data_IF_017093057672
#
_entry.id   IF_017093057672
#
_cell.length_a   1.000
_cell.length_b   1.000
_cell.length_c   1.000
_cell.angle_alpha   90.00
_cell.angle_beta   90.00
_cell.angle_gamma   90.00
#
_symmetry.space_group_name_H-M   'P 1'
#
loop_
_entity.id
_entity.type
_entity.pdbx_description
1 polymer ?
#
# COMPACT_ATOMS: atom_id res chain seq x y z
N UNK A 1 -17.80 9.90 12.55
CA UNK A 1 -18.42 8.93 12.43
C UNK A 1 -18.05 8.29 12.60
N UNK A 2 -19.37 7.58 12.82
CA UNK A 2 -19.29 5.96 13.51
C UNK A 2 -18.22 5.18 13.15
N UNK A 3 -17.90 4.99 11.68
CA UNK A 3 -17.14 4.09 11.16
C UNK A 3 -15.67 4.40 11.06
N UNK A 4 -15.32 5.81 11.20
CA UNK A 4 -14.08 6.47 11.21
C UNK A 4 -13.79 5.81 12.42
N UNK A 5 -13.80 5.50 13.51
CA UNK A 5 -13.62 5.13 15.04
C UNK A 5 -13.42 3.34 14.78
N UNK A 6 -13.66 3.07 13.68
CA UNK A 6 -13.02 1.54 13.11
C UNK A 6 -12.00 1.54 12.98
N UNK A 7 -11.37 2.60 12.11
CA UNK A 7 -10.23 2.69 11.29
C UNK A 7 -9.05 2.55 13.06
N UNK A 8 -8.14 1.71 12.98
CA UNK A 8 -7.62 2.01 13.71
C UNK A 8 -5.77 1.41 13.01
N UNK A 9 -4.71 2.41 13.80
CA UNK A 9 -3.48 2.41 13.23
C UNK A 9 -2.24 2.31 13.78
N UNK A 10 -1.40 1.56 13.55
CA UNK A 10 -0.09 1.72 13.98
C UNK A 10 0.82 2.32 13.14
N UNK A 11 1.23 3.50 13.65
CA UNK A 11 1.95 4.80 12.82
C UNK A 11 3.82 4.43 13.23
N UNK A 12 4.53 4.07 12.27
CA UNK A 12 5.89 4.38 12.84
C UNK A 12 6.73 5.08 11.72
N UNK A 13 7.56 5.47 11.69
CA UNK A 13 8.48 6.30 11.06
C UNK A 13 9.81 5.64 10.65
N UNK A 14 9.72 5.88 9.54
CA UNK A 14 11.38 5.11 9.09
C UNK A 14 12.00 6.61 7.81
N UNK A 15 13.08 6.59 7.82
CA UNK A 15 14.19 7.38 7.22
C UNK A 15 15.27 6.41 6.40
N UNK A 16 15.29 5.24 6.74
CA UNK A 16 16.30 4.58 5.97
C UNK A 16 15.91 3.10 5.74
N UNK A 17 16.09 2.48 5.17
CA UNK A 17 15.82 0.81 5.07
C UNK A 17 15.54 0.27 5.85
N UNK A 18 17.26 0.07 6.29
CA UNK A 18 17.28 -0.54 7.93
C UNK A 18 15.74 0.00 8.94
N UNK A 19 15.69 1.13 8.91
CA UNK A 19 14.69 1.47 9.92
C UNK A 19 12.97 1.07 9.01
N UNK A 20 12.85 0.97 8.36
CA UNK A 20 12.16 0.32 6.91
C UNK A 20 12.06 -1.35 7.57
N UNK A 21 12.86 -2.05 7.71
CA UNK A 21 13.23 -3.19 7.61
C UNK A 21 12.40 -3.33 9.15
N UNK A 22 13.67 -2.96 9.83
CA UNK A 22 13.07 -3.32 11.42
C UNK A 22 11.23 -2.68 12.20
N UNK A 23 11.33 -1.70 11.47
CA UNK A 23 9.47 -1.14 11.91
C UNK A 23 8.79 -2.00 11.52
N UNK A 24 9.03 -2.86 10.37
CA UNK A 24 7.97 -3.84 9.18
C UNK A 24 7.93 -4.78 10.30
N UNK A 25 9.44 -5.44 10.60
CA UNK A 25 9.61 -6.65 11.29
C UNK A 25 8.94 -6.57 12.50
N UNK A 26 9.17 -5.46 13.01
CA UNK A 26 8.14 -5.32 14.84
C UNK A 26 6.93 -5.61 14.45
N UNK A 27 6.18 -5.27 13.41
CA UNK A 27 4.85 -4.78 13.52
C UNK A 27 4.89 -5.95 13.04
N UNK A 28 5.29 -7.36 12.00
CA UNK A 28 4.78 -8.13 11.64
C UNK A 28 5.05 -9.20 12.32
N UNK A 29 6.05 -9.50 13.46
CA UNK A 29 6.32 -10.62 14.07
C UNK A 29 6.02 -10.03 15.71
N UNK A 30 6.61 -9.08 15.93
CA UNK A 30 6.38 -8.70 18.29
C UNK A 30 5.47 -8.45 18.07
N UNK A 31 4.59 -7.97 17.28
CA UNK A 31 2.89 -7.13 17.21
C UNK A 31 2.08 -8.00 17.32
N UNK A 32 1.11 -8.63 18.51
CA UNK A 32 0.23 -9.93 18.20
C UNK A 32 -1.20 -8.78 17.65
N UNK A 33 -1.14 -7.89 17.82
CA UNK A 33 -2.20 -7.24 17.69
C UNK A 33 -2.51 -6.82 15.68
N UNK A 34 -1.00 -6.99 15.29
CA UNK A 34 -0.81 -6.56 14.17
C UNK A 34 -1.01 -7.44 12.95
N UNK A 35 -1.58 -9.21 12.98
CA UNK A 35 -2.60 -9.64 12.35
C UNK A 35 -3.66 -9.30 12.27
N UNK A 36 -4.44 -8.79 12.83
CA UNK A 36 -5.35 -8.03 12.75
C UNK A 36 -5.60 -6.66 11.61
N UNK A 37 -4.03 -6.59 11.22
CA UNK A 37 -4.32 -5.40 10.06
C UNK A 37 -3.81 -5.99 8.77
N UNK A 38 -4.65 -5.44 7.42
CA UNK A 38 -4.62 -6.12 6.70
C UNK A 38 -3.73 -5.17 5.43
N UNK A 39 -3.65 -3.88 6.05
CA UNK A 39 -2.92 -2.75 4.89
C UNK A 39 -1.76 -2.68 5.72
N UNK A 40 -0.73 -2.25 4.85
CA UNK A 40 0.33 -1.57 4.89
C UNK A 40 0.20 -0.49 4.41
N UNK A 41 0.18 0.83 4.44
CA UNK A 41 0.23 2.21 4.25
C UNK A 41 1.20 2.49 3.82
N UNK A 42 2.25 2.82 2.85
CA UNK A 42 3.72 3.44 2.62
C UNK A 42 3.38 4.64 2.37
N UNK A 43 3.80 5.80 2.97
CA UNK A 43 3.57 7.09 2.54
C UNK A 43 5.01 7.79 2.51
N UNK A 44 5.70 7.75 1.07
CA UNK A 44 7.42 7.64 1.07
C UNK A 44 7.38 8.46 -0.19
N UNK A 45 8.41 9.37 -0.19
CA UNK A 45 8.09 9.70 -1.55
C UNK A 45 9.24 8.99 -2.36
N UNK A 46 9.03 8.87 -3.63
CA UNK A 46 9.97 8.01 -4.76
C UNK A 46 9.74 8.89 -6.26
N UNK A 47 9.94 7.77 -7.06
CA UNK A 47 10.31 7.94 -8.36
C UNK A 47 8.92 6.82 -8.91
N UNK A 48 8.64 6.27 -10.02
CA UNK A 48 8.24 5.57 -10.77
C UNK A 48 8.43 3.84 -9.78
N UNK A 49 7.42 3.36 -9.65
CA UNK A 49 8.03 2.31 -9.07
C UNK A 49 9.20 1.86 -8.13
N UNK A 50 9.26 2.87 -7.17
CA UNK A 50 10.44 2.72 -6.44
C UNK A 50 10.08 4.06 -4.79
N UNK A 51 10.80 3.50 -3.98
CA UNK A 51 11.07 3.97 -2.92
C UNK A 51 11.90 5.43 -2.37
N UNK A 52 11.97 6.14 -2.25
CA UNK A 52 13.16 7.08 -1.58
C UNK A 52 13.20 7.22 -0.28
N UNK A 53 14.36 6.50 0.08
CA UNK A 53 14.94 5.91 1.49
C UNK A 53 16.26 6.90 1.61
N UNK A 54 16.75 8.07 2.37
CA UNK A 54 17.93 8.30 2.12
C UNK A 54 18.87 9.08 1.39
N UNK A 55 18.14 9.65 0.47
CA UNK A 55 18.50 9.97 -0.72
C UNK A 55 18.38 9.03 -1.63
N UNK A 56 18.70 7.57 -1.33
CA UNK A 56 18.57 6.26 -1.98
C UNK A 56 17.09 6.12 -2.69
N UNK A 57 17.16 5.46 -3.94
CA UNK A 57 16.32 5.21 -4.77
C UNK A 57 16.49 3.61 -4.68
N UNK A 58 15.05 2.91 -4.01
CA UNK A 58 14.69 1.67 -4.13
C UNK A 58 13.56 0.97 -5.07
N UNK A 59 13.73 0.40 -5.82
CA UNK A 59 12.66 -0.65 -6.62
C UNK A 59 12.05 -1.21 -5.80
N UNK A 60 11.04 -1.49 -6.36
CA UNK A 60 9.99 -2.22 -5.70
C UNK A 60 10.44 -3.85 -6.38
N UNK A 61 11.50 -3.97 -6.57
CA UNK A 61 11.78 -5.34 -6.86
C UNK A 61 12.87 -5.47 -5.69
N UNK A 62 13.62 -4.49 -5.11
CA UNK A 62 14.48 -4.78 -3.96
C UNK A 62 13.77 -4.85 -2.98
N UNK A 63 12.69 -3.77 -2.53
CA UNK A 63 11.65 -3.66 -1.93
C UNK A 63 11.18 -5.00 -1.47
N UNK A 64 10.96 -5.70 -2.40
CA UNK A 64 10.14 -7.46 -2.44
C UNK A 64 11.41 -8.42 -2.34
N UNK A 65 12.24 -7.99 -2.57
CA UNK A 65 12.99 -8.98 -2.58
C UNK A 65 13.70 -8.83 -0.70
N UNK A 66 14.06 -8.02 -0.21
CA UNK A 66 14.06 -7.72 1.43
C UNK A 66 12.69 -8.07 2.10
N UNK A 67 11.87 -8.32 1.77
CA UNK A 67 10.84 -8.54 2.45
C UNK A 67 9.81 -10.04 2.07
N UNK A 68 10.98 -10.69 1.11
CA UNK A 68 10.75 -12.34 1.10
C UNK A 68 9.94 -12.98 2.42
N UNK A 69 8.74 -13.43 1.51
CA UNK A 69 7.35 -14.48 2.49
C UNK A 69 7.38 -13.28 3.44
N UNK A 70 7.74 -12.35 3.83
CA UNK A 70 7.13 -11.36 5.22
C UNK A 70 6.00 -10.62 5.28
N UNK A 71 5.23 -10.47 4.27
CA UNK A 71 3.84 -9.39 3.68
C UNK A 71 2.75 -10.51 3.47
N UNK A 72 2.81 -11.75 3.92
CA UNK A 72 1.81 -12.79 3.85
C UNK A 72 0.44 -12.07 3.97
N UNK A 73 -0.88 -12.19 3.02
CA UNK A 73 -1.68 -11.84 2.94
C UNK A 73 -2.14 -10.02 3.14
N UNK A 74 -0.80 -9.46 2.92
CA UNK A 74 -1.58 -7.97 3.26
C UNK A 74 -1.59 -7.49 2.10
N UNK A 75 -2.13 -6.58 1.99
CA UNK A 75 -2.52 -5.25 0.86
C UNK A 75 -1.15 -4.16 1.13
N UNK A 76 -0.40 -4.15 0.23
CA UNK A 76 0.50 -2.85 0.32
C UNK A 76 -0.26 -1.76 -0.29
N UNK A 77 -0.38 -0.67 0.30
CA UNK A 77 -0.75 0.63 -0.06
C UNK A 77 -0.01 1.63 -0.52
N UNK A 78 0.17 2.10 -1.64
CA UNK A 78 1.22 3.75 -1.65
C UNK A 78 0.41 4.95 -1.88
N UNK A 79 0.86 5.68 -1.00
CA UNK A 79 0.31 6.96 -0.96
C UNK A 79 0.53 7.72 -2.25
N UNK A 80 -0.57 8.97 -3.04
CA UNK A 80 0.07 9.64 -4.05
C UNK A 80 1.69 10.47 -3.92
N UNK A 81 2.60 10.02 -3.25
CA UNK A 81 3.97 10.36 -3.61
C UNK A 81 4.78 9.90 -4.67
N UNK A 82 4.22 9.03 -4.91
CA UNK A 82 5.03 8.21 -6.45
C UNK A 82 4.17 7.74 -7.29
N UNK A 83 4.70 7.48 -8.72
CA UNK A 83 3.87 6.62 -9.83
C UNK A 83 4.03 5.48 -9.39
N UNK A 84 2.96 4.75 -8.84
CA UNK A 84 2.83 2.89 -9.65
C UNK A 84 2.63 2.11 -10.93
N UNK A 85 3.04 2.22 -11.77
CA UNK A 85 3.10 1.62 -13.00
C UNK A 85 3.81 0.43 -13.15
N UNK A 86 3.51 -0.82 -13.04
CA UNK A 86 3.80 -1.93 -13.18
C UNK A 86 3.11 -2.71 -14.18
N UNK A 87 4.07 -3.46 -14.42
CA UNK A 87 3.67 -4.49 -15.73
C UNK A 87 3.40 -5.32 -15.03
N UNK A 88 2.85 -6.26 -15.39
CA UNK A 88 1.99 -7.82 -14.84
C UNK A 88 2.88 -8.84 -14.18
N UNK A 89 4.07 -8.77 -14.97
CA UNK A 89 5.10 -9.66 -14.45
C UNK A 89 5.93 -8.85 -13.51
N UNK A 90 6.41 -7.68 -13.44
CA UNK A 90 6.30 -7.06 -11.94
C UNK A 90 5.88 -7.22 -10.87
N UNK A 91 4.42 -6.67 -11.35
CA UNK A 91 3.32 -7.19 -10.24
C UNK A 91 3.29 -8.47 -9.33
N UNK A 92 3.10 -9.51 -10.37
CA UNK A 92 3.18 -10.71 -10.09
C UNK A 92 4.41 -11.32 -9.38
N UNK A 93 5.43 -10.86 -9.48
CA UNK A 93 7.15 -10.68 -9.11
C UNK A 93 6.91 -10.26 -7.42
N UNK A 94 6.90 -9.40 -7.68
CA UNK A 94 6.22 -8.53 -6.25
C UNK A 94 5.47 -9.55 -5.12
N UNK A 95 4.24 -9.95 -5.35
CA UNK A 95 3.47 -10.46 -5.14
C UNK A 95 3.75 -12.00 -4.56
N UNK A 96 4.28 -12.73 -5.77
CA UNK A 96 4.98 -13.87 -5.23
C UNK A 96 6.48 -13.78 -4.30
N UNK A 97 6.86 -13.23 -4.51
CA UNK A 97 8.18 -13.20 -3.46
C UNK A 97 7.70 -12.29 -1.62
N UNK A 98 6.45 -11.07 -1.93
CA UNK A 98 6.43 -10.85 -0.51
C UNK A 98 5.57 -11.81 0.09
N UNK A 99 4.52 -12.46 -0.69
CA UNK A 99 3.48 -12.96 -0.68
C UNK A 99 2.19 -12.46 -0.02
N UNK A 100 2.29 -11.07 -0.59
CA UNK A 100 1.33 -9.39 -0.34
C UNK A 100 0.17 -10.33 -0.91
N UNK A 101 -0.87 -9.84 -0.79
CA UNK A 101 -2.51 -10.17 -1.32
C UNK A 101 -3.03 -9.58 -2.65
N UNK A 102 -2.11 -7.95 -2.05
CA UNK A 102 -2.33 -7.05 -3.49
C UNK A 102 -1.80 -5.91 -3.29
N UNK A 103 -1.40 -4.98 -4.11
CA UNK A 103 -0.30 -3.62 -3.91
C UNK A 103 -1.38 -2.48 -4.74
N UNK A 104 -1.41 -1.54 -4.43
CA UNK A 104 -2.14 -0.63 -4.88
C UNK A 104 -1.46 0.45 -4.72
N UNK A 105 -1.34 1.93 -5.64
CA UNK A 105 -1.35 3.07 -5.53
C UNK A 105 -1.93 4.17 -7.15
N UNK A 106 -1.35 4.74 -7.63
CA UNK A 106 -1.99 5.81 -7.93
C UNK A 106 -1.39 5.77 -9.15
N UNK A 107 -1.61 5.77 -10.91
CA UNK A 107 -0.42 6.66 -11.86
C UNK A 107 -0.25 7.78 -11.79
N UNK A 108 -0.86 8.57 -11.10
CA UNK A 108 0.04 10.18 -11.30
C UNK A 108 0.01 10.85 -10.17
N UNK A 109 1.38 10.97 -10.11
CA UNK A 109 1.15 11.85 -8.39
C UNK A 109 0.82 13.73 -9.05
N UNK A 110 -0.24 13.45 -8.57
CA UNK A 110 -1.42 15.22 -8.89
C UNK A 110 -1.38 15.99 -7.65
N UNK A 111 -1.34 16.97 -7.75
CA UNK A 111 -1.82 17.97 -6.82
C UNK A 111 -2.61 17.83 -5.77
N UNK A 112 -3.50 16.82 -6.01
CA UNK A 112 -4.63 16.82 -5.31
C UNK A 112 -4.03 15.30 -4.19
N UNK A 113 -4.05 15.70 -3.14
CA UNK A 113 -4.23 14.59 -2.15
C UNK A 113 -4.77 13.48 -2.18
N UNK A 114 -4.24 12.64 -2.24
CA UNK A 114 -4.91 11.03 -1.93
C UNK A 114 -5.68 10.54 -0.67
N UNK A 115 -5.09 11.23 0.23
CA UNK A 115 -6.04 10.91 1.63
C UNK A 115 -7.48 10.89 1.89
N UNK A 116 -8.47 11.22 1.15
CA UNK A 116 -9.66 11.08 0.87
C UNK A 116 -9.92 9.60 0.27
N UNK A 117 -9.36 9.39 -0.95
CA UNK A 117 -9.22 8.03 -1.66
C UNK A 117 -9.06 6.85 -0.53
N UNK A 118 -7.47 6.81 -0.55
CA UNK A 118 -7.30 6.02 0.50
C UNK A 118 -7.87 5.80 1.82
N UNK A 119 -8.44 6.53 2.59
CA UNK A 119 -9.42 6.57 3.58
C UNK A 119 -10.67 5.47 3.19
N UNK A 120 -11.43 6.26 1.77
CA UNK A 120 -12.47 5.52 1.59
C UNK A 120 -12.24 3.97 1.06
N UNK A 121 -10.67 3.48 0.56
CA UNK A 121 -10.38 2.42 0.13
C UNK A 121 -9.90 1.56 1.15
N UNK A 122 -9.34 1.45 2.68
CA UNK A 122 -9.07 1.11 3.69
C UNK A 122 -10.53 0.77 4.38
N UNK A 123 -11.79 1.79 4.40
CA UNK A 123 -13.18 1.34 4.72
C UNK A 123 -13.56 0.36 4.11
N UNK A 124 -13.24 0.13 2.78
CA UNK A 124 -13.86 -0.59 2.00
C UNK A 124 -12.93 -1.99 2.15
N UNK A 125 -11.70 -2.00 2.51
CA UNK A 125 -11.45 -3.63 2.48
C UNK A 125 -11.83 -4.08 4.11
N UNK A 126 -11.97 -3.25 4.91
CA UNK A 126 -12.60 -3.65 6.04
C UNK A 126 -14.12 -4.44 5.84
N UNK A 127 -14.90 -4.26 4.63
CA UNK A 127 -16.30 -3.92 4.66
C UNK A 127 -16.12 -5.48 3.89
N UNK A 128 -15.53 -5.45 2.58
CA UNK A 128 -15.11 -6.36 1.64
C UNK A 128 -14.45 -7.48 1.74
N UNK A 129 -14.84 -9.07 1.58
CA UNK A 129 -13.76 -9.78 1.27
C UNK A 129 -12.99 -9.90 0.56
N UNK A 130 -13.15 -9.57 -0.61
CA UNK A 130 -12.22 -9.91 -2.38
C UNK A 130 -12.20 -8.68 -2.49
N UNK A 131 -10.88 -7.76 -3.28
CA UNK A 131 -10.04 -7.41 -3.47
C UNK A 131 -10.60 -6.64 -4.88
N UNK A 132 -11.53 -7.61 -5.56
CA UNK A 132 -12.20 -7.04 -6.55
C UNK A 132 -13.34 -6.54 -6.35
N UNK A 133 -13.98 -6.94 -5.28
CA UNK A 133 -15.27 -6.09 -4.57
C UNK A 133 -14.91 -4.39 -4.09
N UNK A 134 -13.74 -4.79 -3.49
CA UNK A 134 -13.08 -3.43 -3.10
C UNK A 134 -13.00 -2.41 -4.15
N UNK A 135 -12.36 -3.09 -5.00
CA UNK A 135 -12.21 -1.80 -6.37
C UNK A 135 -13.37 -1.66 -7.45
N UNK A 136 -14.25 -2.43 -6.90
CA UNK A 136 -15.65 -2.22 -7.52
C UNK A 136 -16.42 -0.72 -7.12
N UNK A 137 -16.38 -1.45 -5.79
CA UNK A 137 -17.21 -0.46 -4.61
C UNK A 137 -16.21 1.29 -4.53
N UNK A 138 -14.97 1.17 -4.89
CA UNK A 138 -14.52 2.39 -4.68
C UNK A 138 -14.69 3.26 -6.24
N UNK A 139 -14.41 2.32 -7.09
CA UNK A 139 -14.62 3.33 -8.32
C UNK A 139 -16.26 3.74 -8.45
N UNK A 140 -17.35 3.08 -8.15
CA UNK A 140 -18.84 3.56 -8.05
C UNK A 140 -19.31 4.43 -6.96
N UNK A 141 -18.22 4.63 -5.94
CA UNK A 141 -18.02 5.55 -4.97
C UNK A 141 -17.43 7.26 -5.38
N UNK A 142 -16.42 6.90 -5.61
CA UNK A 142 -15.41 7.62 -6.07
C UNK A 142 -14.62 8.10 -7.58
N UNK A 143 -15.81 7.69 -8.33
CA UNK A 143 -15.27 7.20 -9.89
C UNK A 143 -13.75 8.65 -10.58
N UNK A 144 -14.92 9.95 -9.73
CA UNK A 144 -13.57 10.83 -10.43
C UNK A 144 -12.10 10.94 -9.47
N UNK A 145 -12.43 10.89 -8.59
CA UNK A 145 -11.02 10.76 -7.79
C UNK A 145 -10.55 9.47 -8.48
N UNK A 146 -10.91 8.31 -8.42
CA UNK A 146 -10.66 7.66 -9.12
C UNK A 146 -9.98 7.70 -10.40
N UNK A 147 -10.16 8.57 -11.30
CA UNK A 147 -9.65 9.02 -12.28
C UNK A 147 -8.81 9.73 -12.18
N UNK A 148 -8.66 10.91 -11.98
CA UNK A 148 -7.93 11.91 -11.68
C UNK A 148 -6.44 11.54 -10.95
N UNK A 149 -6.70 10.50 -9.93
CA UNK A 149 -5.60 10.12 -9.61
C UNK A 149 -4.75 9.07 -10.03
N UNK A 150 -5.60 7.89 -11.14
CA UNK A 150 -5.33 6.85 -11.51
C UNK A 150 -5.00 6.32 -10.79
N UNK A 151 -5.97 5.84 -9.91
CA UNK A 151 -6.16 4.39 -8.88
C UNK A 151 -5.86 3.21 -9.34
N UNK A 152 -4.74 2.31 -9.03
CA UNK A 152 -4.74 1.06 -9.67
C UNK A 152 -4.21 0.03 -8.96
N UNK A 153 -4.55 -0.93 -8.87
CA UNK A 153 -4.12 -2.53 -8.01
C UNK A 153 -3.80 -3.53 -8.83
N UNK A 154 -3.05 -4.31 -8.45
CA UNK A 154 -2.65 -5.46 -8.66
C UNK A 154 -2.61 -6.61 -7.42
N UNK A 155 -3.41 -7.82 -8.23
CA UNK A 155 -3.21 -8.91 -6.74
C UNK A 155 -3.78 -10.16 -7.98
#
# INVERSE_FOLDING_TARGET
>A
MAFQSKLTSIYKACDSIEGLEESLTTLLYDDNNFKAYEIIYLVMPGEANSICLNDYLYSLEEIAELFDGRMKGKIIHFANTKILDLEEEEAQYFLDITGARAISGYGVTATANSYVLDKIFFELCQKEEYVTDVVEALFEKQYALCQLLDFRLYY
#
